data_IF_968533872414
#
_entry.id   IF_968533872414
#
_cell.length_a   1.000
_cell.length_b   1.000
_cell.length_c   1.000
_cell.angle_alpha   90.00
_cell.angle_beta   90.00
_cell.angle_gamma   90.00
#
_symmetry.space_group_name_H-M   'P 1'
#
loop_
_entity.id
_entity.type
_entity.pdbx_description
1 polymer ?
#
# COMPACT_ATOMS: atom_id res chain seq x y z
N UNK A 1 28.69 -1.90 6.63
CA UNK A 1 29.10 -2.34 5.40
C UNK A 1 27.22 -2.60 5.02
N UNK A 2 27.73 -2.07 3.14
CA UNK A 2 26.40 -1.77 2.74
C UNK A 2 26.01 -3.18 2.57
N UNK A 3 24.83 -4.21 3.11
CA UNK A 3 24.20 -5.03 2.69
C UNK A 3 23.17 -4.60 1.97
N UNK A 4 23.56 -4.07 0.55
CA UNK A 4 23.10 -3.98 -0.63
C UNK A 4 22.90 -5.60 -1.08
N UNK A 5 22.11 -6.35 -0.81
CA UNK A 5 21.94 -7.69 -1.36
C UNK A 5 21.56 -7.33 -3.14
N UNK A 6 22.65 -8.39 -3.89
CA UNK A 6 22.35 -8.22 -5.08
C UNK A 6 20.79 -8.15 -5.46
N UNK A 7 20.06 -7.09 -6.49
CA UNK A 7 19.03 -7.10 -6.89
C UNK A 7 18.72 -7.69 -8.16
N UNK A 8 17.86 -9.06 -7.75
CA UNK A 8 17.24 -9.77 -9.26
C UNK A 8 16.05 -9.27 -9.74
N UNK A 9 16.32 -8.45 -10.96
CA UNK A 9 15.04 -7.73 -11.34
C UNK A 9 13.93 -8.50 -11.73
N UNK A 10 12.80 -8.39 -11.22
CA UNK A 10 11.50 -8.67 -10.99
C UNK A 10 10.87 -8.71 -11.96
N UNK A 11 11.24 -8.03 -13.14
CA UNK A 11 10.36 -6.97 -14.59
C UNK A 11 9.90 -8.66 -15.39
N UNK A 12 10.68 -9.60 -15.11
CA UNK A 12 10.49 -10.98 -16.32
C UNK A 12 9.03 -11.56 -15.59
N UNK A 13 9.21 -11.50 -14.44
CA UNK A 13 8.38 -12.52 -13.72
C UNK A 13 6.36 -12.32 -13.69
N UNK A 14 5.89 -11.08 -14.07
CA UNK A 14 4.99 -9.74 -13.96
C UNK A 14 5.01 -9.17 -14.96
N UNK A 15 5.50 -9.55 -15.98
CA UNK A 15 5.23 -8.75 -17.38
C UNK A 15 5.55 -7.04 -17.18
N UNK A 16 7.03 -6.89 -16.16
CA UNK A 16 7.39 -5.35 -15.81
C UNK A 16 6.63 -4.85 -14.86
N UNK A 17 5.78 -5.41 -14.31
CA UNK A 17 4.93 -5.11 -12.73
C UNK A 17 5.90 -5.50 -11.69
N UNK A 18 6.32 -4.42 -10.81
CA UNK A 18 6.10 -4.20 -9.34
C UNK A 18 5.61 -4.53 -8.86
N UNK A 19 5.04 -5.97 -7.82
CA UNK A 19 3.89 -6.06 -6.88
C UNK A 19 4.69 -5.63 -5.79
N UNK A 20 3.68 -4.12 -5.07
CA UNK A 20 3.91 -3.62 -3.73
C UNK A 20 2.78 -4.32 -2.94
N UNK A 21 3.05 -4.99 -1.66
CA UNK A 21 2.02 -5.32 -0.93
C UNK A 21 1.40 -3.82 -0.37
N UNK A 22 0.11 -3.50 -0.29
CA UNK A 22 -0.44 -2.30 0.34
C UNK A 22 -1.51 -2.82 1.20
N UNK A 23 -1.34 -2.50 2.26
CA UNK A 23 -2.23 -2.09 3.26
C UNK A 23 -3.08 -0.76 3.60
N UNK A 24 -4.48 0.06 3.91
CA UNK A 24 -4.52 0.92 4.62
C UNK A 24 -5.81 1.08 5.38
N UNK A 25 -5.26 1.94 6.29
CA UNK A 25 -6.16 2.23 7.63
C UNK A 25 -7.03 3.48 7.36
N UNK A 26 -8.82 3.53 7.32
CA UNK A 26 -9.55 4.87 6.51
C UNK A 26 -9.75 4.90 7.69
N UNK A 27 -10.71 6.11 7.88
CA UNK A 27 -12.01 6.80 8.35
C UNK A 27 -13.25 5.91 8.29
N UNK A 28 -13.19 5.33 7.06
CA UNK A 28 -14.66 4.86 6.60
C UNK A 28 -14.59 3.86 5.18
N UNK A 29 -15.40 3.62 4.86
CA UNK A 29 -15.24 2.85 3.54
C UNK A 29 -15.50 4.11 1.98
N UNK A 30 -15.85 5.10 1.87
CA UNK A 30 -16.40 5.81 0.99
C UNK A 30 -14.75 6.69 1.16
N UNK A 31 -14.26 5.88 -0.22
CA UNK A 31 -12.90 6.79 -0.34
C UNK A 31 -12.37 8.14 -0.82
N UNK A 32 -14.16 8.73 -1.09
CA UNK A 32 -13.91 10.07 -2.06
C UNK A 32 -14.02 10.88 -0.21
N UNK A 33 -14.97 10.39 0.46
CA UNK A 33 -14.72 11.30 1.60
C UNK A 33 -14.16 10.62 3.08
N UNK A 34 -14.31 9.77 3.18
CA UNK A 34 -13.43 9.08 4.61
C UNK A 34 -11.83 9.07 4.44
N UNK A 35 -11.69 9.78 5.53
CA UNK A 35 -10.12 10.27 5.67
C UNK A 35 -8.82 8.75 5.16
N UNK A 36 -8.00 9.31 4.67
CA UNK A 36 -6.88 7.92 4.64
C UNK A 36 -6.11 8.36 5.84
N UNK A 37 -5.74 6.87 6.48
CA UNK A 37 -5.34 7.45 7.96
C UNK A 37 -3.77 6.80 8.54
N UNK A 38 -4.10 5.61 7.61
CA UNK A 38 -2.49 4.87 7.43
C UNK A 38 -2.34 4.35 6.33
N UNK A 39 -0.84 3.96 5.32
CA UNK A 39 -0.67 3.07 4.58
C UNK A 39 0.74 2.57 5.22
N UNK A 40 0.15 1.24 4.80
CA UNK A 40 1.62 0.16 5.13
C UNK A 40 1.85 -0.27 3.18
N UNK A 41 2.91 -0.09 3.42
CA UNK A 41 3.88 -0.78 2.29
C UNK A 41 5.15 -1.70 2.63
N UNK A 42 4.88 -3.29 1.61
CA UNK A 42 5.96 -4.11 1.37
C UNK A 42 6.61 -4.27 0.15
N UNK A 43 7.44 -4.05 0.29
CA UNK A 43 8.44 -3.84 -1.27
C UNK A 43 9.09 -5.69 -1.55
N UNK A 44 8.37 -5.98 -2.50
CA UNK A 44 8.50 -8.03 -2.88
C UNK A 44 9.93 -7.42 -3.42
N UNK A 45 10.76 -8.09 -3.37
CA UNK A 45 12.33 -8.75 -4.13
C UNK A 45 12.09 -10.48 -4.43
N UNK A 46 12.96 -10.47 -5.46
CA UNK A 46 12.94 -12.00 -5.57
C UNK A 46 15.03 -12.44 -5.40
N UNK A 47 14.78 -13.58 -4.61
CA UNK A 47 16.09 -14.09 -4.59
C UNK A 47 16.30 -15.03 -5.39
N UNK A 48 17.70 -15.76 -5.25
CA UNK A 48 18.74 -16.02 -6.33
C UNK A 48 17.54 -17.66 -6.78
N UNK A 49 16.91 -17.85 -6.02
CA UNK A 49 16.26 -19.66 -6.37
C UNK A 49 15.30 -18.91 -7.40
N UNK A 50 14.64 -17.91 -7.31
CA UNK A 50 13.53 -17.33 -8.05
C UNK A 50 12.34 -16.99 -7.10
N UNK A 51 12.57 -16.80 -5.98
CA UNK A 51 11.45 -16.86 -4.88
C UNK A 51 11.11 -15.47 -4.14
N UNK A 52 9.64 -15.29 -4.27
CA UNK A 52 9.59 -13.98 -3.34
C UNK A 52 9.54 -13.77 -2.18
N UNK A 53 10.62 -12.79 -1.90
CA UNK A 53 10.58 -12.01 -0.45
C UNK A 53 10.15 -11.00 -0.42
N UNK A 54 9.67 -10.53 1.17
CA UNK A 54 9.75 -9.27 1.51
C UNK A 54 11.03 -8.95 1.72
N UNK A 55 11.72 -7.50 1.46
CA UNK A 55 12.75 -6.70 1.60
C UNK A 55 12.27 -5.77 2.17
N UNK A 56 11.68 -4.66 2.05
CA UNK A 56 11.16 -3.43 3.36
C UNK A 56 9.86 -3.56 3.33
N UNK A 57 9.91 -2.35 4.60
CA UNK A 57 8.10 -2.59 5.03
C UNK A 57 8.50 -0.93 5.05
N UNK A 58 7.16 -0.30 5.19
CA UNK A 58 7.19 1.25 4.92
C UNK A 58 6.13 1.80 5.28
N UNK A 59 6.26 2.71 6.27
CA UNK A 59 4.53 3.00 7.24
C UNK A 59 4.58 4.70 7.23
N UNK A 60 3.04 4.72 7.32
CA UNK A 60 2.87 6.33 6.65
C UNK A 60 1.47 6.67 7.76
N UNK A 61 1.64 7.09 9.37
CA UNK A 61 0.70 7.38 9.69
C UNK A 61 0.08 9.13 8.99
N UNK A 62 -1.06 9.43 8.58
CA UNK A 62 -1.33 10.33 7.70
C UNK A 62 -2.51 11.33 8.30
N UNK A 63 -2.41 12.25 8.90
CA UNK A 63 -3.27 13.54 8.74
C UNK A 63 -4.75 13.07 7.97
N UNK A 64 -5.65 13.38 8.85
CA UNK A 64 -7.32 13.35 7.80
C UNK A 64 -6.78 14.74 7.07
N UNK A 65 -7.38 14.60 5.77
CA UNK A 65 -7.11 15.91 4.71
C UNK A 65 -8.30 16.34 5.40
N UNK A 66 -8.60 18.22 5.08
CA UNK A 66 -9.66 18.99 5.68
C UNK A 66 -10.97 18.81 5.13
N UNK A 67 -11.97 18.49 5.62
CA UNK A 67 -13.20 17.91 6.25
C UNK A 67 -13.80 16.59 5.65
N UNK A 68 -12.68 15.67 5.83
CA UNK A 68 -12.34 14.52 6.00
C UNK A 68 -13.77 13.97 6.31
N UNK A 69 -14.51 13.01 6.45
CA UNK A 69 -15.49 12.05 7.67
C UNK A 69 -14.66 11.40 8.14
N UNK A 70 -15.15 10.81 9.65
CA UNK A 70 -14.58 9.82 10.51
C UNK A 70 -15.37 9.24 10.80
N UNK A 71 -15.91 7.83 10.16
CA UNK A 71 -17.07 7.39 10.85
C UNK A 71 -16.37 6.91 12.51
N UNK A 72 -17.25 6.69 13.34
CA UNK A 72 -17.31 5.70 14.38
C UNK A 72 -16.90 4.81 14.91
N UNK A 73 -18.07 3.98 13.58
CA UNK A 73 -17.65 2.43 13.94
C UNK A 73 -16.24 2.03 13.23
N UNK A 74 -16.01 2.90 12.16
CA UNK A 74 -14.97 2.65 11.48
C UNK A 74 -13.27 2.82 12.62
N UNK A 75 -13.54 3.67 13.09
CA UNK A 75 -12.17 4.41 14.01
C UNK A 75 -12.41 3.57 15.49
N UNK A 76 -13.98 3.12 15.51
CA UNK A 76 -13.52 1.63 16.84
C UNK A 76 -13.33 0.36 16.59
N UNK A 77 -13.20 -0.23 15.02
CA UNK A 77 -12.61 -1.11 14.66
C UNK A 77 -11.28 -1.12 14.51
N UNK A 78 -10.66 0.00 13.91
CA UNK A 78 -9.11 0.18 13.54
C UNK A 78 -8.60 0.55 14.98
N UNK A 79 -9.09 1.00 16.31
CA UNK A 79 -8.57 1.63 17.12
C UNK A 79 -7.64 2.75 16.84
N UNK A 80 -7.72 3.54 15.98
CA UNK A 80 -7.09 4.84 15.76
C UNK A 80 -7.30 5.71 16.55
N UNK A 81 -6.63 6.25 17.32
CA UNK A 81 -7.02 7.54 17.93
C UNK A 81 -6.03 8.79 16.92
N UNK A 82 -7.05 9.64 16.70
CA UNK A 82 -6.58 10.69 15.53
C UNK A 82 -5.65 11.85 16.51
N UNK A 83 -6.61 11.78 18.00
CA UNK A 83 -5.91 12.95 19.02
C UNK A 83 -5.10 12.67 19.98
N UNK A 84 -4.13 11.49 19.81
CA UNK A 84 -3.53 10.62 20.36
C UNK A 84 -1.79 11.80 20.54
N UNK A 85 -1.68 12.45 21.17
CA UNK A 85 -0.03 12.76 21.81
C UNK A 85 1.07 12.64 20.27
N UNK A 86 1.13 11.18 20.31
CA UNK A 86 2.25 10.48 19.81
C UNK A 86 1.50 10.44 18.34
N UNK A 87 0.42 9.92 17.86
CA UNK A 87 -0.30 10.34 16.31
C UNK A 87 0.07 11.45 16.24
N UNK A 88 0.10 12.46 16.71
CA UNK A 88 0.14 14.17 16.23
C UNK A 88 1.54 14.56 15.89
N UNK A 89 2.65 13.60 16.70
CA UNK A 89 4.08 13.58 16.31
C UNK A 89 4.23 12.62 15.19
N UNK A 90 4.17 11.79 14.58
CA UNK A 90 4.07 11.27 14.00
C UNK A 90 3.46 10.98 12.66
N UNK A 91 2.27 11.74 12.66
CA UNK A 91 1.57 11.75 11.75
C UNK A 91 2.03 12.68 10.33
N UNK A 92 1.75 13.13 9.02
CA UNK A 92 2.28 13.61 8.38
C UNK A 92 0.98 14.08 7.56
N UNK A 93 1.33 15.41 6.78
CA UNK A 93 -0.27 15.71 5.95
C UNK A 93 0.05 14.91 4.72
N UNK A 94 -1.53 15.01 3.85
CA UNK A 94 -1.42 14.15 3.43
C UNK A 94 -0.73 13.76 2.04
N UNK A 95 -0.68 15.36 1.60
CA UNK A 95 0.39 15.46 0.63
C UNK A 95 1.82 14.70 0.24
N UNK A 96 2.81 15.16 1.77
CA UNK A 96 3.89 14.74 2.32
C UNK A 96 3.83 13.13 2.29
N UNK A 97 2.85 12.50 2.97
CA UNK A 97 2.78 11.12 2.95
C UNK A 97 2.72 10.62 1.65
N UNK A 98 1.97 10.85 0.45
CA UNK A 98 1.54 10.38 -0.91
C UNK A 98 2.61 10.86 -1.65
N UNK A 99 3.64 12.07 -1.22
CA UNK A 99 4.92 12.03 -1.77
C UNK A 99 5.81 11.51 -1.91
N UNK A 100 6.31 11.03 -0.45
CA UNK A 100 7.27 9.81 0.17
C UNK A 100 6.79 8.13 -0.17
N UNK A 101 5.75 8.26 -0.15
CA UNK A 101 4.93 6.65 -0.41
C UNK A 101 5.43 6.64 -1.66
N UNK A 102 4.82 7.15 -2.34
CA UNK A 102 5.26 7.07 -4.76
C UNK A 102 6.80 7.42 -4.02
N UNK A 103 7.80 7.74 -4.00
CA UNK A 103 9.16 8.16 -4.14
C UNK A 103 9.90 6.55 -3.86
N UNK A 104 9.39 5.92 -2.70
CA UNK A 104 10.04 4.86 -2.40
C UNK A 104 9.47 4.03 -3.56
N UNK A 105 8.01 3.72 -4.33
CA UNK A 105 7.75 3.03 -5.02
C UNK A 105 8.81 3.02 -6.28
N UNK A 106 8.45 4.31 -6.80
CA UNK A 106 9.38 4.63 -7.88
C UNK A 106 11.10 3.91 -7.74
N UNK A 107 11.41 4.48 -6.24
CA UNK A 107 12.66 3.78 -6.66
C UNK A 107 12.98 2.58 -6.69
N UNK A 108 12.46 1.65 -5.90
CA UNK A 108 11.81 0.16 -5.93
C UNK A 108 11.44 -0.62 -7.17
N UNK A 109 10.84 0.61 -8.32
CA UNK A 109 10.54 -0.05 -9.53
C UNK A 109 11.66 0.33 -10.81
N UNK A 110 12.12 1.17 -10.30
CA UNK A 110 13.64 1.24 -11.12
C UNK A 110 14.32 0.19 -10.81
N UNK A 111 14.87 0.24 -9.91
CA UNK A 111 15.78 -0.98 -9.25
C UNK A 111 15.53 -2.25 -9.78
N UNK A 112 14.41 -2.83 -10.00
CA UNK A 112 14.08 -4.13 -10.43
C UNK A 112 13.80 -3.98 -12.08
N UNK A 113 14.09 -3.18 -12.72
CA UNK A 113 13.82 -3.06 -14.04
C UNK A 113 12.23 -2.93 -14.28
N UNK A 114 11.35 -2.27 -13.75
CA UNK A 114 10.10 -2.52 -13.58
C UNK A 114 9.17 -1.31 -14.34
N UNK A 115 8.64 -1.28 -15.24
CA UNK A 115 7.74 -0.37 -16.04
C UNK A 115 6.44 0.78 -15.36
N UNK A 116 6.15 -0.19 -14.15
CA UNK A 116 4.94 0.37 -13.39
C UNK A 116 4.91 -0.98 -12.05
N UNK A 117 4.24 -0.13 -11.45
CA UNK A 117 3.83 -0.99 -9.88
C UNK A 117 2.39 -1.57 -9.86
N UNK A 118 1.94 -3.00 -9.22
CA UNK A 118 0.82 -3.17 -9.36
C UNK A 118 0.44 -3.31 -7.79
N UNK A 119 -0.65 -2.81 -7.20
CA UNK A 119 -1.01 -3.16 -6.19
C UNK A 119 -1.37 -4.45 -5.93
N UNK A 120 -0.60 -5.15 -4.56
CA UNK A 120 -1.39 -5.99 -3.85
C UNK A 120 -2.25 -5.57 -2.39
N UNK A 121 -3.42 -6.89 -1.99
CA UNK A 121 -3.78 -6.33 -1.30
C UNK A 121 -4.86 -7.31 -1.29
N UNK A 122 -5.70 -7.51 0.34
CA UNK A 122 -6.34 -8.28 0.65
C UNK A 122 -8.07 -7.24 0.41
N UNK A 123 -8.95 -7.78 -0.48
CA UNK A 123 -9.62 -6.82 -1.53
C UNK A 123 -8.97 -5.58 -1.98
N UNK A 124 -8.22 -6.03 -2.93
CA UNK A 124 -7.06 -4.67 -2.95
C UNK A 124 -7.66 -3.77 -3.78
N UNK A 125 -8.73 -3.72 -5.08
CA UNK A 125 -9.55 -2.27 -4.92
C UNK A 125 -10.31 -1.42 -3.96
N UNK A 126 -10.16 -1.78 -2.56
CA UNK A 126 -10.24 -1.01 -1.37
C UNK A 126 -9.02 -0.17 -1.51
N UNK A 127 -8.27 -0.82 -1.11
CA UNK A 127 -6.75 0.02 -0.91
C UNK A 127 -6.33 1.14 -2.02
N UNK A 128 -6.12 0.46 -3.05
CA UNK A 128 -6.13 0.92 -4.75
C UNK A 128 -7.15 2.27 -4.93
N UNK A 129 -8.65 2.31 -4.07
CA UNK A 129 -9.07 3.44 -4.54
C UNK A 129 -8.98 4.66 -3.41
N UNK A 130 -8.67 4.07 -1.99
CA UNK A 130 -8.02 5.14 -1.81
C UNK A 130 -6.58 5.99 -2.08
N UNK A 131 -5.98 4.82 -2.25
CA UNK A 131 -4.77 5.36 -2.80
C UNK A 131 -4.65 6.36 -4.07
N UNK A 132 -5.33 6.32 -5.06
CA UNK A 132 -5.77 6.83 -6.29
C UNK A 132 -6.36 8.35 -5.72
N UNK A 133 -7.61 8.10 -5.24
CA UNK A 133 -8.57 9.47 -4.73
C UNK A 133 -7.53 10.41 -3.37
N UNK A 134 -6.59 9.97 -2.47
CA UNK A 134 -5.48 10.82 -2.21
C UNK A 134 -4.98 11.61 -2.93
N UNK A 135 -4.67 10.45 -3.77
CA UNK A 135 -3.24 10.92 -5.21
C UNK A 135 -3.81 12.43 -6.17
N UNK A 136 -5.16 12.42 -6.03
CA UNK A 136 -5.88 13.13 -6.91
C UNK A 136 -6.07 14.16 -5.92
N UNK A 137 -6.56 14.04 -4.96
CA UNK A 137 -6.58 15.47 -3.87
C UNK A 137 -5.39 16.33 -3.66
N UNK A 138 -4.29 15.18 -3.45
CA UNK A 138 -2.87 15.68 -3.43
C UNK A 138 -2.59 16.51 -4.53
N UNK A 139 -2.97 15.87 -5.82
CA UNK A 139 -1.79 16.70 -7.18
C UNK A 139 -1.05 15.86 -7.67
N UNK A 140 -1.03 14.47 -7.20
CA UNK A 140 0.12 13.67 -7.25
C UNK A 140 -0.12 12.76 -8.66
N UNK A 141 0.06 13.88 -10.11
CA UNK A 141 -0.32 13.34 -11.19
C UNK A 141 0.66 11.76 -12.10
N UNK A 142 1.93 11.72 -10.79
CA UNK A 142 2.66 10.30 -11.48
C UNK A 142 2.37 9.40 -10.42
N UNK A 143 1.12 8.96 -10.38
CA UNK A 143 1.01 7.71 -8.64
C UNK A 143 1.52 6.61 -10.24
N UNK A 144 2.63 5.44 -9.58
CA UNK A 144 3.28 4.66 -10.13
C UNK A 144 2.35 3.26 -10.29
N UNK A 145 1.51 3.10 -9.83
CA UNK A 145 0.25 2.51 -9.50
C UNK A 145 -0.14 2.46 -10.81
N UNK A 146 -0.38 0.57 -11.28
CA UNK A 146 -1.47 0.80 -12.50
C UNK A 146 -2.65 1.00 -11.63
N UNK A 147 -3.56 2.18 -12.67
CA UNK A 147 -4.84 2.45 -12.13
C UNK A 147 -6.12 1.90 -11.67
N UNK A 148 -6.03 0.26 -12.12
CA UNK A 148 -7.43 -0.57 -11.36
C UNK A 148 -7.19 -1.79 -11.72
N UNK A 149 -5.38 -1.94 -12.31
CA UNK A 149 -5.37 -3.49 -12.03
C UNK A 149 -4.69 -3.76 -10.40
N UNK A 150 -4.70 -4.80 -9.82
CA UNK A 150 -4.52 -5.50 -8.76
C UNK A 150 -4.09 -6.79 -8.99
N UNK A 151 -3.35 -7.66 -7.57
CA UNK A 151 -3.19 -8.62 -7.50
C UNK A 151 -3.97 -8.81 -6.04
N UNK A 152 -5.26 -9.52 -6.14
CA UNK A 152 -6.01 -9.15 -5.01
C UNK A 152 -5.65 -10.40 -4.06
N UNK A 153 -5.36 -10.80 -3.01
CA UNK A 153 -5.11 -11.74 -2.20
C UNK A 153 -6.47 -12.97 -1.46
N UNK A 154 -7.46 -12.17 -1.94
CA UNK A 154 -9.02 -12.86 -1.44
C UNK A 154 -9.05 -13.74 -2.69
N UNK A 155 -8.58 -13.77 -3.79
CA UNK A 155 -8.77 -14.15 -4.90
C UNK A 155 -7.92 -15.15 -4.70
N UNK A 156 -6.60 -14.90 -4.70
CA UNK A 156 -4.98 -15.83 -4.87
C UNK A 156 -5.63 -16.70 -3.53
N UNK A 157 -5.73 -16.44 -2.91
CA UNK A 157 -6.29 -17.45 -1.48
C UNK A 157 -7.38 -18.14 -1.79
N UNK A 158 -8.31 -17.92 -2.11
CA UNK A 158 -8.98 -18.40 -2.91
C UNK A 158 -9.11 -20.12 -3.87
N UNK A 159 -7.86 -19.47 -4.67
CA UNK A 159 -7.38 -20.46 -5.44
C UNK A 159 -6.43 -21.56 -4.57
N UNK A 160 -5.27 -21.14 -4.10
CA UNK A 160 -4.08 -22.05 -3.21
C UNK A 160 -4.78 -22.41 -1.90
N UNK A 161 -5.78 -21.92 -1.32
CA UNK A 161 -6.61 -22.30 -0.20
C UNK A 161 -7.79 -22.78 0.19
N UNK A 162 -8.62 -22.59 -0.69
CA UNK A 162 -10.13 -22.23 -0.70
C UNK A 162 -10.74 -21.16 0.54
N UNK A 163 -9.95 -20.67 0.47
CA UNK A 163 -10.19 -19.32 1.38
C UNK A 163 -10.17 -17.98 1.27
N UNK A 164 -10.95 -17.24 1.72
CA UNK A 164 -11.25 -15.36 1.16
C UNK A 164 -10.88 -15.12 2.33
N UNK A 165 -10.88 -15.59 3.62
CA UNK A 165 -10.62 -15.08 5.01
C UNK A 165 -9.28 -14.69 5.21
N UNK A 166 -8.87 -13.60 5.06
CA UNK A 166 -7.29 -13.48 5.43
C UNK A 166 -6.22 -13.93 6.52
N UNK A 167 -7.10 -13.94 7.74
CA UNK A 167 -6.50 -14.94 9.19
C UNK A 167 -7.06 -16.42 9.04
N UNK A 168 -7.20 -16.87 7.50
CA UNK A 168 -7.88 -18.11 7.30
C UNK A 168 -6.73 -18.67 6.15
N UNK A 169 -6.04 -18.16 5.36
CA UNK A 169 -5.50 -18.30 4.19
C UNK A 169 -4.00 -18.18 5.45
N UNK A 170 -3.57 -16.99 5.98
CA UNK A 170 -2.31 -16.78 6.48
C UNK A 170 -1.96 -17.78 7.91
N UNK A 171 -2.81 -19.00 7.91
CA UNK A 171 -2.66 -20.01 9.04
C UNK A 171 -1.64 -20.94 8.84
#
# INVERSE_FOLDING_TARGET
MNDEIEIIPIKDRFRGFLPVVVDVETGGFDKDKDALLEIAAVILRMDEKGNLRPYRTHTWHIEPFEGANLDPISMEVNGINIDSPFRKEIALPEHRAMSDFFKVIRKESTANKCTRSILVGHNAAFDLGFINVAAERTGHKRNPFHPFSTFDTVTLGGMAYGQTVLARIAK
#
